data_IF_920468023453
#
_entry.id   IF_920468023453
#
_cell.length_a   1.000
_cell.length_b   1.000
_cell.length_c   1.000
_cell.angle_alpha   90.00
_cell.angle_beta   90.00
_cell.angle_gamma   90.00
#
_symmetry.space_group_name_H-M   'P 1'
#
loop_
_entity.id
_entity.type
_entity.pdbx_description
1 polymer ?
#
# COMPACT_ATOMS: atom_id res chain seq x y z
N UNK A 1 -11.65 -1.80 -14.86
CA UNK A 1 -10.51 -2.66 -13.73
C UNK A 1 -9.02 -2.22 -14.45
N UNK A 2 -8.03 -1.33 -13.23
CA UNK A 2 -6.95 -1.03 -13.53
C UNK A 2 -6.33 -2.42 -12.54
N UNK A 3 -5.12 -3.01 -13.08
CA UNK A 3 -4.15 -3.94 -12.08
C UNK A 3 -3.29 -3.59 -12.72
N UNK A 4 -2.71 -2.83 -11.93
CA UNK A 4 -0.97 -2.58 -11.91
C UNK A 4 -0.29 -3.87 -11.24
N UNK A 5 0.97 -4.16 -11.92
CA UNK A 5 1.39 -4.78 -11.40
C UNK A 5 3.01 -4.15 -10.17
N UNK A 6 2.50 -4.54 -9.37
CA UNK A 6 3.62 -4.26 -8.24
C UNK A 6 4.93 -5.01 -7.66
N UNK A 7 4.62 -5.98 -8.01
CA UNK A 7 5.76 -7.61 -8.08
C UNK A 7 5.94 -8.02 -9.10
N UNK A 8 7.39 -7.55 -9.18
CA UNK A 8 8.09 -8.89 -10.51
C UNK A 8 8.27 -10.31 -10.26
N UNK A 9 8.59 -11.18 -10.67
CA UNK A 9 8.45 -12.01 -10.73
C UNK A 9 9.72 -13.01 -9.76
N UNK A 10 10.43 -11.92 -9.24
CA UNK A 10 11.57 -12.24 -8.14
C UNK A 10 10.63 -12.16 -6.70
N UNK A 11 9.37 -11.76 -6.70
CA UNK A 11 8.65 -11.58 -5.16
C UNK A 11 8.99 -9.90 -4.89
N UNK A 12 9.93 -8.97 -5.70
CA UNK A 12 10.60 -8.03 -4.89
C UNK A 12 9.48 -6.47 -5.73
N UNK A 13 9.00 -5.68 -4.72
CA UNK A 13 8.39 -4.48 -5.41
C UNK A 13 9.20 -3.09 -4.34
N UNK A 14 9.37 -2.76 -5.42
CA UNK A 14 10.76 -1.13 -5.34
C UNK A 14 9.74 -0.33 -4.32
N UNK A 15 10.12 0.25 -3.75
CA UNK A 15 9.26 1.63 -3.46
C UNK A 15 8.80 2.66 -4.39
N UNK A 16 9.52 2.55 -5.69
CA UNK A 16 9.18 3.54 -6.54
C UNK A 16 7.58 2.82 -7.58
N UNK A 17 7.80 1.37 -7.87
CA UNK A 17 6.86 0.92 -8.15
C UNK A 17 5.71 0.82 -7.63
N UNK A 18 5.29 0.76 -6.58
CA UNK A 18 4.31 1.45 -5.39
C UNK A 18 3.56 2.29 -5.46
N UNK A 19 4.52 3.82 -5.68
CA UNK A 19 4.22 5.02 -5.89
C UNK A 19 3.92 5.50 -7.54
N UNK A 20 4.63 4.77 -8.43
CA UNK A 20 4.00 5.08 -9.97
C UNK A 20 2.32 4.50 -9.88
N UNK A 21 1.93 3.07 -9.10
CA UNK A 21 1.09 2.58 -9.39
C UNK A 21 -0.12 3.67 -8.58
N UNK A 22 0.60 4.40 -7.65
CA UNK A 22 -0.88 4.80 -6.66
C UNK A 22 -0.89 6.20 -7.49
N UNK A 23 0.16 6.72 -8.64
CA UNK A 23 0.00 7.94 -9.25
C UNK A 23 -0.95 7.40 -10.21
N UNK A 24 -0.63 6.56 -11.54
CA UNK A 24 -1.38 5.74 -12.10
C UNK A 24 -2.85 5.61 -11.57
N UNK A 25 -3.20 5.17 -10.39
CA UNK A 25 -4.63 4.86 -9.66
C UNK A 25 -5.52 6.26 -9.52
N UNK A 26 -4.73 7.48 -8.77
CA UNK A 26 -5.01 8.78 -9.08
C UNK A 26 -5.36 9.41 -10.69
N UNK A 27 -4.34 9.16 -10.91
CA UNK A 27 -4.71 9.71 -12.72
C UNK A 27 -5.78 9.17 -13.00
N UNK A 28 -6.10 7.89 -13.07
CA UNK A 28 -7.00 6.72 -13.50
C UNK A 28 -8.40 7.13 -13.20
N UNK A 29 -8.19 7.98 -11.78
CA UNK A 29 -9.78 8.12 -11.00
C UNK A 29 -10.44 7.24 -10.48
N UNK A 30 -9.64 6.50 -9.80
CA UNK A 30 -10.41 5.11 -9.57
C UNK A 30 -11.42 5.47 -7.94
N UNK A 31 -11.94 4.76 -7.48
CA UNK A 31 -12.73 4.81 -6.26
C UNK A 31 -11.83 4.48 -5.38
N UNK A 32 -11.53 3.21 -5.25
CA UNK A 32 -10.86 2.15 -4.39
C UNK A 32 -10.02 2.25 -4.78
N UNK A 33 -8.81 2.18 -4.02
CA UNK A 33 -7.22 1.19 -4.41
C UNK A 33 -6.99 0.18 -3.28
N UNK A 34 -7.03 -1.57 -4.15
CA UNK A 34 -7.09 -2.18 -3.38
C UNK A 34 -5.34 -2.71 -3.47
N UNK A 35 -4.59 -2.46 -2.43
CA UNK A 35 -3.15 -3.11 -2.65
C UNK A 35 -2.85 -4.06 -0.80
N UNK A 36 -2.06 -5.06 -1.39
CA UNK A 36 -2.07 -6.60 -0.70
C UNK A 36 -0.35 -6.64 -0.88
N UNK A 37 0.19 -6.02 -0.09
CA UNK A 37 1.36 -5.88 0.03
C UNK A 37 1.95 -5.46 1.87
N UNK A 38 2.93 -5.40 2.08
CA UNK A 38 3.47 -4.67 3.87
C UNK A 38 4.44 -5.60 4.38
N UNK A 39 5.19 -4.83 5.19
CA UNK A 39 6.23 -4.70 5.62
C UNK A 39 5.87 -5.95 7.16
N UNK A 40 6.66 -6.73 7.65
CA UNK A 40 6.01 -6.94 9.00
C UNK A 40 6.83 -6.69 10.09
N UNK A 41 6.53 -6.42 10.98
CA UNK A 41 7.16 -5.88 12.13
C UNK A 41 8.79 -6.13 12.55
N UNK A 42 9.54 -4.84 12.90
CA UNK A 42 9.07 -3.51 13.49
C UNK A 42 8.78 -2.72 12.35
N UNK A 43 6.76 -1.90 12.59
CA UNK A 43 6.39 -0.95 11.45
C UNK A 43 7.27 0.45 11.33
N UNK A 44 7.42 0.99 10.53
CA UNK A 44 8.35 2.29 10.13
C UNK A 44 7.25 3.20 10.76
N UNK A 45 8.02 4.59 10.87
CA UNK A 45 7.18 5.60 11.26
C UNK A 45 6.34 6.12 9.98
N UNK A 46 5.04 6.74 10.62
CA UNK A 46 4.51 6.80 9.46
C UNK A 46 4.58 8.16 8.49
N UNK A 47 4.26 8.14 7.72
CA UNK A 47 4.70 8.32 6.01
C UNK A 47 6.00 8.06 5.62
N UNK A 48 7.15 7.11 6.35
CA UNK A 48 8.50 6.46 6.19
C UNK A 48 8.51 5.42 4.85
N UNK A 49 6.80 4.87 4.70
CA UNK A 49 6.59 3.83 3.86
C UNK A 49 6.27 4.63 2.23
N UNK A 50 6.92 4.00 1.05
CA UNK A 50 5.52 4.30 0.10
C UNK A 50 4.60 3.88 0.31
N UNK A 51 3.76 3.32 0.65
CA UNK A 51 2.56 2.70 1.43
C UNK A 51 1.80 3.84 1.83
N UNK A 52 2.25 3.93 2.69
CA UNK A 52 1.82 5.34 3.77
C UNK A 52 1.83 6.64 2.86
N UNK A 53 2.85 7.16 2.18
CA UNK A 53 2.92 8.12 0.95
C UNK A 53 1.94 7.84 0.45
N UNK A 54 1.89 7.07 -0.64
CA UNK A 54 1.35 6.73 -1.54
C UNK A 54 -0.13 6.92 -1.36
N UNK A 55 -0.76 6.22 -0.04
CA UNK A 55 -2.21 6.42 0.54
C UNK A 55 -2.55 7.33 0.93
N UNK A 56 -1.79 8.49 1.56
CA UNK A 56 -1.91 9.68 2.12
C UNK A 56 -2.70 10.75 0.78
N UNK A 57 -1.23 10.57 -0.33
CA UNK A 57 -2.02 11.32 -1.28
C UNK A 57 -3.26 10.29 -1.86
N UNK A 58 -3.57 9.43 -1.93
CA UNK A 58 -4.91 8.97 -2.80
C UNK A 58 -5.91 9.75 -1.41
N UNK A 59 -5.75 9.46 -0.78
CA UNK A 59 -7.15 9.76 0.73
C UNK A 59 -6.88 11.30 0.56
N UNK A 60 -5.94 12.46 0.25
CA UNK A 60 -6.05 13.77 0.06
C UNK A 60 -7.44 14.09 -1.30
N UNK A 61 -7.09 12.80 -2.14
CA UNK A 61 -8.15 12.86 -3.49
C UNK A 61 -9.42 12.20 -3.43
N UNK A 62 -9.49 12.04 -2.18
CA UNK A 62 -11.00 11.49 -1.86
C UNK A 62 -10.99 9.81 -2.37
N UNK A 63 -10.19 9.31 -2.46
CA UNK A 63 -9.57 7.82 -2.88
C UNK A 63 -9.31 7.19 -1.82
N UNK A 64 -10.24 6.00 -1.39
CA UNK A 64 -10.35 5.00 -0.16
C UNK A 64 -9.33 3.78 -0.55
N UNK A 65 -8.44 3.58 0.09
CA UNK A 65 -7.07 2.66 0.44
C UNK A 65 -7.51 1.46 1.29
N UNK A 66 -7.21 0.46 0.66
CA UNK A 66 -7.76 -0.90 1.41
C UNK A 66 -6.63 -1.45 1.23
N UNK A 67 -6.21 -2.13 2.28
CA UNK A 67 -4.88 -3.08 2.77
C UNK A 67 -5.14 -4.10 3.72
N UNK A 68 -4.44 -5.19 3.59
CA UNK A 68 -4.38 -6.30 4.19
C UNK A 68 -3.85 -6.29 5.52
N UNK A 69 -4.58 -7.05 6.66
CA UNK A 69 -3.52 -6.06 7.83
C UNK A 69 -2.09 -7.48 7.60
N UNK A 70 -2.28 -8.77 6.79
CA UNK A 70 -1.36 -9.54 6.88
C UNK A 70 -1.61 -10.66 7.66
N UNK A 71 -1.04 -11.90 7.25
CA UNK A 71 -1.02 -13.63 7.46
C UNK A 71 0.01 -13.78 8.93
N UNK A 72 1.05 -13.29 9.76
CA UNK A 72 1.50 -13.17 10.41
C UNK A 72 1.11 -13.57 11.58
N UNK A 73 0.03 -13.44 11.51
CA UNK A 73 -0.45 -13.79 13.08
C UNK A 73 -0.49 -15.65 13.82
N UNK A 74 -0.81 -16.19 15.13
CA UNK A 74 -1.63 -15.67 16.05
C UNK A 74 -0.94 -14.32 16.87
N UNK A 75 -0.12 -14.22 17.16
CA UNK A 75 0.80 -13.17 18.45
C UNK A 75 0.16 -12.06 17.86
N UNK A 76 -0.51 -10.98 19.12
CA UNK A 76 -0.40 -9.65 19.17
C UNK A 76 0.95 -8.86 18.41
N UNK A 77 0.61 -7.27 17.48
CA UNK A 77 1.44 -6.93 16.93
C UNK A 77 2.13 -7.00 15.48
N UNK A 78 0.97 -8.51 15.50
CA UNK A 78 1.54 -8.70 14.03
C UNK A 78 0.44 -7.71 12.51
N UNK A 79 0.11 -6.66 13.05
CA UNK A 79 -0.13 -5.89 11.98
C UNK A 79 0.60 -5.35 10.78
N UNK A 80 0.58 -5.73 9.81
CA UNK A 80 1.31 -4.91 8.47
C UNK A 80 1.40 -3.58 8.25
N UNK A 81 -0.54 -3.73 8.41
CA UNK A 81 -0.60 -1.86 8.32
C UNK A 81 -1.39 -1.62 8.50
N UNK A 82 -1.22 -0.19 9.30
CA UNK A 82 -1.72 0.33 10.41
C UNK A 82 -1.56 2.06 9.90
N UNK A 83 -1.55 2.13 8.82
CA UNK A 83 -2.15 4.10 8.04
C UNK A 83 -4.00 4.06 8.45
N UNK A 84 -4.50 5.01 8.96
CA UNK A 84 -5.34 5.76 9.19
C UNK A 84 -6.38 5.71 7.45
#
# INVERSE_FOLDING_TARGET
MASTEVCWEDGKSSKADVLVAFDEAIHDGVNVILASFGSPPPLVPLLDSSLDIGSFHAMKKGISVVLLAGNNGPDPLFVLNVIP
#
